data_IF_296548021702
#
_entry.id   IF_296548021702
#
_cell.length_a   1.000
_cell.length_b   1.000
_cell.length_c   1.000
_cell.angle_alpha   90.00
_cell.angle_beta   90.00
_cell.angle_gamma   90.00
#
_symmetry.space_group_name_H-M   'P 1'
#
loop_
_entity.id
_entity.type
_entity.pdbx_description
1 polymer ?
#
# COMPACT_ATOMS: atom_id res chain seq x y z
N UNK A 1 56.26 -13.41 16.09
CA UNK A 1 55.31 -14.79 15.85
C UNK A 1 54.14 -14.89 16.51
N UNK A 2 54.22 -14.39 17.70
CA UNK A 2 52.83 -14.71 18.94
C UNK A 2 52.12 -13.37 19.21
N UNK A 3 52.22 -12.41 18.43
CA UNK A 3 51.40 -11.20 18.62
C UNK A 3 50.04 -11.70 17.29
N UNK A 4 50.96 -11.79 16.23
CA UNK A 4 50.50 -12.52 14.76
C UNK A 4 49.29 -13.19 15.14
N UNK A 5 49.82 -14.24 15.68
CA UNK A 5 48.35 -15.30 16.06
C UNK A 5 47.47 -14.58 16.90
N UNK A 6 47.45 -14.22 17.89
CA UNK A 6 46.60 -13.52 18.75
C UNK A 6 45.63 -12.32 17.80
N UNK A 7 46.14 -12.08 16.82
CA UNK A 7 45.62 -10.76 16.43
C UNK A 7 44.63 -11.74 15.34
N UNK A 8 45.28 -12.73 14.92
CA UNK A 8 44.37 -13.77 13.98
C UNK A 8 43.09 -14.81 14.54
N UNK A 9 43.51 -14.71 15.71
CA UNK A 9 42.56 -15.51 16.94
C UNK A 9 41.30 -13.91 17.36
N UNK A 10 41.98 -12.55 17.41
CA UNK A 10 40.95 -12.04 17.51
C UNK A 10 39.98 -11.41 16.62
N UNK A 11 40.04 -11.19 15.42
CA UNK A 11 39.36 -10.88 14.11
C UNK A 11 38.63 -12.15 13.87
N UNK A 12 38.83 -13.74 13.90
CA UNK A 12 37.84 -15.07 13.61
C UNK A 12 37.00 -14.68 14.88
N UNK A 13 36.61 -14.10 15.99
CA UNK A 13 35.68 -14.33 17.31
C UNK A 13 34.70 -12.73 17.11
N UNK A 14 35.28 -12.04 16.04
CA UNK A 14 34.59 -10.91 16.37
C UNK A 14 33.25 -11.44 15.46
N UNK A 15 33.34 -12.16 14.17
CA UNK A 15 32.40 -12.10 13.12
C UNK A 15 31.47 -13.09 13.22
N UNK A 16 31.51 -14.04 14.43
CA UNK A 16 30.77 -14.54 15.22
C UNK A 16 29.40 -13.66 16.12
N UNK A 17 29.83 -12.40 15.99
CA UNK A 17 29.02 -11.59 16.77
C UNK A 17 27.82 -11.05 15.81
N UNK A 18 28.17 -11.03 14.78
CA UNK A 18 26.99 -10.35 13.37
C UNK A 18 25.97 -11.11 13.70
N UNK A 19 25.39 -11.43 14.28
CA UNK A 19 24.09 -12.15 14.11
C UNK A 19 22.77 -10.92 13.11
N UNK A 20 22.73 -11.56 11.93
CA UNK A 20 21.50 -10.16 11.49
C UNK A 20 20.16 -10.49 12.07
N UNK A 21 19.70 -9.13 12.97
CA UNK A 21 18.35 -9.28 13.63
C UNK A 21 17.99 -9.72 12.18
N UNK A 22 17.24 -10.82 12.44
CA UNK A 22 15.89 -10.91 11.67
C UNK A 22 14.93 -10.54 11.80
N UNK A 23 14.46 -9.84 11.66
CA UNK A 23 13.04 -8.73 11.93
C UNK A 23 11.75 -10.00 11.83
N UNK A 24 11.11 -10.18 12.59
CA UNK A 24 10.21 -11.31 12.52
C UNK A 24 9.45 -9.94 11.90
N UNK A 25 8.69 -10.27 11.48
CA UNK A 25 6.97 -9.47 10.63
C UNK A 25 6.23 -9.98 12.12
N UNK A 26 6.32 -9.49 13.15
CA UNK A 26 4.75 -10.01 13.79
C UNK A 26 3.27 -9.32 13.61
N UNK A 27 2.90 -10.66 12.66
CA UNK A 27 2.23 -10.06 12.53
C UNK A 27 1.07 -10.34 13.68
N UNK A 28 0.25 -9.38 13.96
CA UNK A 28 -0.07 -8.76 15.54
C UNK A 28 -1.21 -9.68 15.67
N UNK A 29 -1.65 -11.62 15.65
CA UNK A 29 -2.68 -11.56 15.68
C UNK A 29 -3.20 -11.38 17.25
N UNK A 30 -4.74 -10.75 17.35
CA UNK A 30 -5.28 -10.92 18.16
C UNK A 30 -6.16 -12.07 18.13
N UNK A 31 -6.67 -12.20 19.50
CA UNK A 31 -7.60 -13.51 19.87
C UNK A 31 -9.07 -13.33 19.27
N UNK A 32 -9.16 -12.38 18.84
CA UNK A 32 -10.61 -11.98 18.24
C UNK A 32 -10.89 -12.59 16.68
N UNK A 33 -10.29 -13.24 16.11
CA UNK A 33 -10.52 -13.95 15.24
C UNK A 33 -10.55 -13.02 13.50
N UNK A 34 -10.64 -11.34 13.65
CA UNK A 34 -10.19 -10.86 13.16
C UNK A 34 -9.34 -10.56 12.55
N UNK A 35 -8.88 -11.55 11.06
CA UNK A 35 -7.86 -10.98 10.20
C UNK A 35 -8.01 -9.46 9.70
N UNK A 36 -7.15 -8.30 10.01
CA UNK A 36 -6.98 -7.46 9.74
C UNK A 36 -6.84 -7.23 8.35
N UNK A 37 -7.66 -7.55 7.70
CA UNK A 37 -7.49 -7.39 6.03
C UNK A 37 -6.53 -5.54 6.03
N UNK A 38 -5.18 -5.62 5.19
CA UNK A 38 -4.53 -4.66 4.86
C UNK A 38 -5.28 -3.44 4.73
N UNK A 39 -5.52 -2.31 5.41
CA UNK A 39 -6.57 -1.54 5.42
C UNK A 39 -6.39 -0.55 3.90
N UNK A 40 -6.88 -1.28 3.05
CA UNK A 40 -7.33 -0.81 1.55
C UNK A 40 -7.04 0.53 1.31
N UNK A 41 -6.37 1.27 1.06
CA UNK A 41 -5.50 2.50 0.84
C UNK A 41 -6.86 3.31 0.32
N UNK A 42 -7.56 4.14 0.65
CA UNK A 42 -8.23 4.75 -0.30
C UNK A 42 -7.70 6.28 -0.85
N UNK A 43 -7.94 6.76 -1.62
CA UNK A 43 -8.01 8.24 -2.18
C UNK A 43 -8.99 8.80 -2.91
N UNK A 44 -9.10 10.33 -2.89
CA UNK A 44 -10.24 10.97 -2.83
C UNK A 44 -10.06 11.60 -4.53
N UNK A 45 -11.33 10.91 -5.41
CA UNK A 45 -10.97 11.23 -7.04
C UNK A 45 -12.36 12.17 -6.83
N UNK A 46 -12.05 12.76 -8.23
CA UNK A 46 -12.85 14.06 -8.32
C UNK A 46 -13.76 13.85 -9.40
N UNK A 47 -14.83 14.37 -9.85
CA UNK A 47 -16.23 14.01 -10.43
C UNK A 47 -15.57 15.07 -12.08
N UNK A 48 -14.86 13.98 -13.33
CA UNK A 48 -14.28 15.17 -14.13
C UNK A 48 -15.66 14.78 -15.22
N UNK A 49 -16.30 13.90 -15.83
CA UNK A 49 -17.49 14.16 -16.56
C UNK A 49 -18.93 13.46 -15.89
N UNK A 50 -19.73 13.64 -16.78
CA UNK A 50 -21.14 13.12 -16.16
C UNK A 50 -21.67 12.83 -18.06
N UNK A 51 -22.38 11.90 -17.89
CA UNK A 51 -23.00 11.47 -19.09
C UNK A 51 -24.48 10.98 -18.90
N UNK A 52 -25.19 11.50 -19.47
CA UNK A 52 -26.78 11.19 -18.78
C UNK A 52 -27.49 10.69 -19.87
N UNK A 53 -27.81 9.84 -19.72
CA UNK A 53 -28.83 8.90 -20.77
C UNK A 53 -30.09 9.05 -20.37
N UNK A 54 -31.37 8.52 -21.01
CA UNK A 54 -32.32 8.68 -20.80
C UNK A 54 -32.38 7.31 -19.57
N UNK A 55 -31.68 5.94 -20.12
CA UNK A 55 -31.73 5.07 -18.95
C UNK A 55 -30.42 4.56 -18.07
N UNK A 56 -29.31 5.67 -18.04
CA UNK A 56 -28.49 5.29 -17.31
C UNK A 56 -27.22 6.74 -16.93
N UNK A 57 -27.05 6.98 -15.84
CA UNK A 57 -26.33 8.13 -15.94
C UNK A 57 -24.71 7.43 -15.20
N UNK A 58 -23.64 7.80 -15.88
CA UNK A 58 -22.30 7.21 -15.88
C UNK A 58 -21.77 8.82 -15.55
N UNK A 59 -20.59 8.40 -14.30
CA UNK A 59 -20.18 9.32 -13.86
C UNK A 59 -18.65 8.51 -13.94
N UNK A 60 -17.81 9.83 -14.40
CA UNK A 60 -16.15 9.47 -14.81
C UNK A 60 -15.52 10.65 -13.32
N UNK A 61 -14.92 9.60 -12.68
CA UNK A 61 -14.09 10.27 -11.94
C UNK A 61 -12.73 10.21 -11.85
N UNK A 62 -11.62 11.06 -11.52
CA UNK A 62 -10.24 11.76 -11.91
C UNK A 62 -9.64 11.51 -10.63
N UNK A 63 -8.19 10.66 -10.77
CA UNK A 63 -7.04 11.41 -10.02
C UNK A 63 -6.01 10.91 -10.52
N UNK A 64 -5.19 11.88 -9.88
CA UNK A 64 -3.41 11.74 -10.25
C UNK A 64 -2.66 10.09 -10.02
N UNK A 65 -2.20 9.78 -10.67
CA UNK A 65 -1.20 9.08 -10.06
C UNK A 65 0.41 9.51 -9.31
N UNK A 66 0.92 8.59 -8.45
CA UNK A 66 2.22 9.22 -8.22
C UNK A 66 3.07 9.90 -8.95
N UNK A 67 2.90 9.72 -10.49
CA UNK A 67 3.47 9.93 -11.62
C UNK A 67 2.83 11.17 -11.92
N UNK A 68 2.22 11.68 -12.04
CA UNK A 68 1.47 13.13 -12.29
C UNK A 68 0.75 12.40 -13.72
N UNK A 69 0.21 10.83 -13.57
CA UNK A 69 -0.45 10.84 -15.00
C UNK A 69 -2.28 10.59 -14.59
N UNK A 70 -2.96 10.80 -15.45
CA UNK A 70 -4.61 11.04 -14.79
C UNK A 70 -5.09 9.46 -15.19
N UNK A 71 -5.58 9.39 -13.79
CA UNK A 71 -6.43 8.05 -13.84
C UNK A 71 -7.90 8.11 -14.03
N UNK A 72 -8.75 7.75 -14.86
CA UNK A 72 -9.98 8.16 -15.28
C UNK A 72 -11.08 6.61 -13.91
N UNK A 73 -11.76 6.57 -13.51
CA UNK A 73 -12.69 5.87 -12.76
C UNK A 73 -14.19 5.77 -12.98
N UNK A 74 -14.66 4.74 -13.48
CA UNK A 74 -16.29 4.81 -13.77
C UNK A 74 -16.60 3.84 -12.67
N UNK A 75 -17.34 5.20 -12.05
CA UNK A 75 -18.60 4.20 -11.66
C UNK A 75 -19.95 3.53 -12.15
N UNK A 76 -19.88 2.37 -12.42
CA UNK A 76 -21.13 1.75 -13.33
C UNK A 76 -22.31 1.36 -12.81
N UNK A 77 -22.10 2.08 -11.29
CA UNK A 77 -24.01 1.99 -10.75
C UNK A 77 -24.87 3.27 -10.83
N UNK A 78 -26.31 2.66 -11.61
CA UNK A 78 -26.83 3.37 -12.50
C UNK A 78 -27.97 4.22 -11.76
N UNK A 79 -28.05 4.42 -10.66
CA UNK A 79 -28.85 5.04 -9.43
C UNK A 79 -28.60 5.82 -8.84
N UNK A 80 -27.58 6.08 -8.73
CA UNK A 80 -26.99 7.46 -7.44
C UNK A 80 -26.81 8.71 -8.84
N UNK A 81 -27.21 9.94 -8.27
CA UNK A 81 -26.56 10.90 -9.05
C UNK A 81 -24.80 11.23 -8.36
N UNK A 82 -24.32 11.43 -9.58
CA UNK A 82 -22.66 12.14 -9.59
C UNK A 82 -22.78 12.67 -8.21
N UNK A 83 -21.98 12.46 -7.47
CA UNK A 83 -20.98 12.66 -6.05
C UNK A 83 -19.74 13.82 -7.15
N UNK A 84 -19.92 14.89 -6.04
CA UNK A 84 -18.55 15.77 -6.50
C UNK A 84 -17.15 14.93 -6.41
N UNK A 85 -17.44 14.24 -5.17
CA UNK A 85 -16.00 13.49 -4.74
C UNK A 85 -16.77 11.87 -4.19
N UNK A 86 -15.44 10.94 -4.69
CA UNK A 86 -16.04 9.32 -3.77
C UNK A 86 -14.04 8.76 -3.77
N UNK A 87 -14.38 8.49 -2.75
CA UNK A 87 -13.75 7.71 -2.30
C UNK A 87 -13.05 6.25 -3.37
N UNK A 88 -11.93 6.52 -3.64
CA UNK A 88 -11.75 5.29 -4.49
C UNK A 88 -10.40 4.18 -4.22
N UNK A 89 -10.61 2.95 -4.63
CA UNK A 89 -9.35 2.14 -4.42
C UNK A 89 -8.05 2.59 -4.70
N UNK A 90 -6.75 2.06 -4.05
CA UNK A 90 -5.33 2.71 -4.91
C UNK A 90 -5.04 0.70 -4.86
N UNK A 91 -4.88 0.83 -5.79
CA UNK A 91 -4.01 -0.03 -6.36
C UNK A 91 -2.80 -0.11 -6.10
#
# INVERSE_FOLDING_TARGET
>A
MKITLYFLIYTAFTSVLYAPAKMHTNTIIYPTGHKYETKEKYEICRLKKEIRRPTEIKCFYSRQDKYGSELIITNDQPTFSCLKQIDCKRE
#
